data_IF_208003660805
#
_entry.id   IF_208003660805
#
_cell.length_a   1.000
_cell.length_b   1.000
_cell.length_c   1.000
_cell.angle_alpha   90.00
_cell.angle_beta   90.00
_cell.angle_gamma   90.00
#
_symmetry.space_group_name_H-M   'P 1'
#
loop_
_entity.id
_entity.type
_entity.pdbx_description
1 polymer ?
#
# COMPACT_ATOMS: atom_id res chain seq x y z
N UNK A 1 13.51 23.75 -8.09
CA UNK A 1 12.92 23.61 -6.72
C UNK A 1 11.58 22.23 -6.84
N UNK A 2 11.31 21.92 -7.90
CA UNK A 2 10.50 20.99 -7.09
C UNK A 2 10.65 19.19 -7.18
N UNK A 3 11.55 19.00 -8.11
CA UNK A 3 12.10 17.87 -7.70
C UNK A 3 12.95 17.32 -6.89
N UNK A 4 13.20 18.31 -6.19
CA UNK A 4 14.13 18.08 -4.71
C UNK A 4 13.29 17.76 -3.86
N UNK A 5 12.30 18.41 -3.48
CA UNK A 5 11.36 18.22 -2.34
C UNK A 5 10.08 17.07 -2.56
N UNK A 6 10.31 16.30 -3.58
CA UNK A 6 9.84 15.19 -3.94
C UNK A 6 11.00 13.96 -3.46
N UNK A 7 12.05 14.18 -3.60
CA UNK A 7 13.01 13.38 -3.41
C UNK A 7 13.20 13.06 -2.27
N UNK A 8 13.37 14.42 -1.73
CA UNK A 8 13.53 14.57 0.08
C UNK A 8 12.26 13.74 0.43
N UNK A 9 11.18 13.84 0.27
CA UNK A 9 9.84 13.06 0.78
C UNK A 9 9.96 11.52 0.82
N UNK A 10 10.20 11.21 -0.49
CA UNK A 10 10.85 9.87 -1.26
C UNK A 10 11.45 9.20 0.10
N UNK A 11 12.51 9.84 0.48
CA UNK A 11 14.11 9.35 1.52
C UNK A 11 12.79 9.36 2.47
N UNK A 12 12.81 10.31 3.12
CA UNK A 12 12.07 10.23 4.16
C UNK A 12 10.89 9.11 4.37
N UNK A 13 9.91 8.69 3.61
CA UNK A 13 9.27 7.78 3.19
C UNK A 13 9.90 6.22 3.71
N UNK A 14 10.76 6.49 2.41
CA UNK A 14 11.49 4.87 2.72
C UNK A 14 12.39 4.25 4.09
N UNK A 15 12.63 5.58 5.38
CA UNK A 15 12.73 5.31 6.61
C UNK A 15 11.59 4.98 7.43
N UNK A 16 10.46 5.60 7.14
CA UNK A 16 9.65 4.81 7.68
C UNK A 16 8.56 3.75 7.25
N UNK A 17 8.85 3.38 6.25
CA UNK A 17 8.95 1.80 5.81
C UNK A 17 9.21 0.12 6.42
N UNK A 18 10.42 1.12 6.86
CA UNK A 18 11.48 -0.01 7.07
C UNK A 18 10.91 -1.43 8.55
N UNK A 19 10.20 -0.61 9.20
CA UNK A 19 9.15 -1.18 10.37
C UNK A 19 7.86 -1.96 10.16
N UNK A 20 7.61 -1.91 8.67
CA UNK A 20 6.13 -2.03 8.03
C UNK A 20 6.31 -3.88 8.64
N UNK A 21 7.26 -4.74 8.68
CA UNK A 21 7.66 -6.27 8.55
C UNK A 21 6.24 -6.84 9.92
N UNK A 22 6.00 -5.93 10.99
CA UNK A 22 4.79 -6.17 11.65
C UNK A 22 3.80 -6.44 11.43
N UNK A 23 3.32 -5.70 10.21
CA UNK A 23 2.25 -5.70 9.89
C UNK A 23 1.88 -6.41 8.40
N UNK A 24 2.67 -6.62 7.53
CA UNK A 24 2.55 -7.50 7.13
C UNK A 24 1.95 -8.93 6.80
N UNK A 25 2.12 -9.40 8.04
CA UNK A 25 1.29 -10.47 8.16
C UNK A 25 -0.29 -10.42 8.41
N UNK A 26 -1.01 -9.43 8.83
CA UNK A 26 -2.56 -9.45 8.30
C UNK A 26 -2.43 -8.98 6.66
N UNK A 27 -1.58 -8.48 5.91
CA UNK A 27 -2.02 -8.28 4.81
C UNK A 27 -1.80 -9.64 4.24
N UNK A 28 -2.10 -11.23 4.49
CA UNK A 28 -1.90 -12.10 3.66
C UNK A 28 -3.17 -12.58 2.99
N UNK A 29 -4.23 -12.21 3.27
CA UNK A 29 -5.41 -12.29 3.20
C UNK A 29 -5.81 -11.41 2.05
N UNK A 30 -6.02 -10.36 2.36
CA UNK A 30 -6.06 -9.46 1.13
C UNK A 30 -5.16 -9.54 -0.11
N UNK A 31 -3.80 -10.02 0.15
CA UNK A 31 -3.58 -10.56 -1.16
C UNK A 31 -3.49 -11.50 -1.68
N UNK A 32 -4.20 -12.57 -1.04
CA UNK A 32 -4.73 -13.71 -1.68
C UNK A 32 -6.04 -13.18 -3.06
N UNK A 33 -6.79 -12.30 -2.18
CA UNK A 33 -8.15 -11.72 -2.76
C UNK A 33 -7.90 -10.78 -3.81
N UNK A 34 -6.52 -10.07 -3.57
CA UNK A 34 -5.88 -8.98 -5.05
C UNK A 34 -5.68 -9.91 -6.50
N UNK A 35 -4.93 -11.06 -5.71
CA UNK A 35 -4.22 -11.86 -6.77
C UNK A 35 -5.59 -12.47 -7.72
N UNK A 36 -6.59 -13.17 -7.11
CA UNK A 36 -7.72 -13.68 -6.99
C UNK A 36 -8.59 -12.60 -8.32
N UNK A 37 -8.74 -11.45 -8.00
CA UNK A 37 -9.43 -10.11 -8.59
C UNK A 37 -8.96 -10.11 -9.43
N UNK A 38 -7.22 -9.86 -9.66
CA UNK A 38 -6.51 -9.48 -11.09
C UNK A 38 -6.93 -9.80 -12.04
N UNK A 39 -7.12 -11.59 -11.83
CA UNK A 39 -7.39 -12.57 -13.01
C UNK A 39 -5.91 -13.04 -13.25
N UNK A 40 -4.84 -13.36 -12.77
CA UNK A 40 -3.63 -13.34 -12.73
C UNK A 40 -3.79 -15.21 -13.38
N UNK A 41 -3.13 -15.70 -14.10
CA UNK A 41 -3.36 -16.94 -14.96
C UNK A 41 -1.89 -17.45 -14.67
N UNK A 42 -1.47 -18.60 -14.90
CA UNK A 42 -0.46 -19.42 -14.87
C UNK A 42 0.65 -18.63 -16.26
N UNK A 43 1.94 -18.36 -15.81
CA UNK A 43 2.59 -18.02 -17.22
C UNK A 43 2.47 -16.53 -17.37
N UNK A 44 1.19 -15.70 -16.83
CA UNK A 44 1.67 -14.34 -16.91
C UNK A 44 2.85 -13.49 -16.29
N UNK A 45 3.29 -12.01 -16.99
CA UNK A 45 4.41 -11.74 -16.87
C UNK A 45 3.47 -10.77 -15.71
N UNK A 46 4.20 -10.30 -14.51
CA UNK A 46 3.33 -9.91 -13.71
C UNK A 46 4.22 -8.88 -13.02
N UNK A 47 3.80 -7.15 -12.44
CA UNK A 47 5.10 -6.83 -11.72
C UNK A 47 3.60 -5.92 -10.53
N UNK A 48 4.42 -6.32 -9.59
CA UNK A 48 4.14 -5.82 -8.09
C UNK A 48 4.69 -4.68 -7.86
N UNK A 49 4.10 -3.74 -7.76
CA UNK A 49 4.75 -2.25 -7.26
C UNK A 49 4.31 -1.92 -6.28
N UNK A 50 5.36 -1.52 -5.24
CA UNK A 50 5.18 -1.47 -3.73
C UNK A 50 4.84 -2.80 -3.37
N UNK A 51 5.69 -3.76 -3.61
CA UNK A 51 6.15 -5.16 -2.86
C UNK A 51 5.91 -5.18 -1.61
N UNK A 52 6.58 -4.09 -0.51
CA UNK A 52 7.02 -4.40 0.98
C UNK A 52 7.54 -6.01 0.84
N UNK A 53 7.07 -5.84 1.77
CA UNK A 53 7.39 -8.11 2.51
C UNK A 53 7.51 -9.08 1.80
N UNK A 54 6.78 -8.69 0.44
CA UNK A 54 7.19 -9.75 -1.08
C UNK A 54 5.51 -10.49 -1.28
N UNK A 55 4.50 -10.37 -0.26
CA UNK A 55 3.29 -11.12 0.27
C UNK A 55 2.57 -11.02 -1.45
N UNK A 56 2.27 -10.22 -2.14
CA UNK A 56 1.52 -10.15 -3.35
C UNK A 56 2.35 -10.93 -4.33
N UNK A 57 3.10 -10.43 -4.55
CA UNK A 57 4.31 -11.21 -5.17
C UNK A 57 4.80 -13.06 -4.90
N UNK A 58 4.63 -13.47 -4.03
CA UNK A 58 4.86 -14.64 -3.16
C UNK A 58 3.52 -15.32 -4.01
N UNK A 59 2.16 -14.66 -3.44
CA UNK A 59 1.17 -14.93 -4.07
C UNK A 59 0.77 -15.50 -4.90
N UNK A 60 1.32 -14.09 -6.04
CA UNK A 60 1.07 -14.50 -7.86
C UNK A 60 1.82 -15.48 -8.08
N UNK A 61 3.12 -15.33 -7.70
CA UNK A 61 4.25 -16.80 -8.14
C UNK A 61 3.50 -18.49 -7.98
N UNK A 62 2.98 -18.12 -6.72
CA UNK A 62 2.19 -19.51 -6.25
C UNK A 62 0.99 -20.02 -7.27
N UNK A 63 0.66 -18.65 -7.81
CA UNK A 63 -0.39 -18.61 -8.46
C UNK A 63 -0.16 -19.35 -10.20
N UNK A 64 1.39 -19.09 -9.89
CA UNK A 64 1.89 -19.78 -11.26
C UNK A 64 2.78 -18.33 -12.32
N UNK A 65 2.44 -17.43 -12.10
CA UNK A 65 2.76 -16.37 -12.59
C UNK A 65 4.41 -16.05 -12.49
N UNK A 66 5.00 -14.70 -13.51
CA UNK A 66 6.63 -15.12 -13.22
C UNK A 66 6.11 -13.75 -12.79
N UNK A 67 6.96 -13.42 -11.80
CA UNK A 67 7.03 -11.96 -11.08
C UNK A 67 7.80 -11.56 -11.23
N UNK A 68 7.89 -9.92 -11.06
CA UNK A 68 8.88 -8.89 -10.84
C UNK A 68 8.11 -8.01 -9.83
N UNK A 69 8.42 -7.85 -8.82
CA UNK A 69 8.61 -7.63 -7.52
C UNK A 69 9.31 -5.77 -7.40
N UNK A 70 8.87 -4.95 -7.01
CA UNK A 70 9.57 -3.86 -7.07
C UNK A 70 9.05 -2.80 -6.20
N UNK A 71 10.09 -2.34 -4.98
CA UNK A 71 10.14 -1.57 -3.69
C UNK A 71 11.02 -0.45 -4.01
N UNK A 72 10.48 0.75 -2.84
CA UNK A 72 11.56 1.55 -2.77
C UNK A 72 12.90 1.24 -1.76
N UNK A 73 12.44 0.58 -0.62
CA UNK A 73 12.88 0.50 0.34
C UNK A 73 13.43 -1.02 0.63
N UNK A 74 14.86 -1.29 0.02
CA UNK A 74 15.79 -2.28 0.04
C UNK A 74 15.44 -3.36 1.39
N UNK A 75 15.04 -2.27 2.23
CA UNK A 75 15.38 -3.58 3.48
C UNK A 75 13.94 -4.31 3.88
N UNK A 76 13.12 -4.07 3.13
CA UNK A 76 11.78 -4.79 2.58
C UNK A 76 11.73 -5.25 1.72
N UNK A 77 12.65 -5.22 0.52
CA UNK A 77 12.98 -7.07 -0.13
C UNK A 77 14.06 -7.49 0.17
N UNK A 78 14.72 -7.44 1.16
CA UNK A 78 15.49 -8.25 1.97
C UNK A 78 14.84 -9.36 2.62
N UNK A 79 13.76 -8.39 3.21
CA UNK A 79 12.81 -9.47 4.34
C UNK A 79 11.69 -10.57 3.03
N UNK A 80 11.70 -9.54 1.76
CA UNK A 80 10.69 -10.42 0.71
C UNK A 80 11.36 -11.37 0.43
N UNK A 81 12.11 -11.43 -0.01
CA UNK A 81 13.71 -12.61 -0.55
C UNK A 81 13.60 -13.72 0.93
N UNK A 82 13.51 -13.27 2.06
CA UNK A 82 13.60 -14.41 2.88
C UNK A 82 12.15 -15.13 3.09
N UNK A 83 10.88 -14.12 2.72
CA UNK A 83 10.14 -14.65 3.41
C UNK A 83 9.48 -15.65 1.50
N UNK A 84 10.16 -15.55 0.66
CA UNK A 84 9.95 -15.84 -0.76
C UNK A 84 10.72 -17.61 -0.14
N UNK A 85 11.75 -17.53 0.43
CA UNK A 85 12.51 -18.63 0.34
C UNK A 85 11.88 -19.50 1.52
N UNK A 86 11.21 -18.92 2.68
CA UNK A 86 10.53 -19.88 3.72
C UNK A 86 9.18 -20.51 3.12
N UNK A 87 8.38 -19.58 1.86
CA UNK A 87 7.39 -20.00 1.30
C UNK A 87 7.77 -21.31 -0.03
N UNK A 88 8.90 -21.34 0.20
CA UNK A 88 9.80 -22.20 -0.91
C UNK A 88 9.45 -21.55 -2.64
N UNK A 89 9.18 -20.63 -2.65
CA UNK A 89 8.88 -19.58 -3.90
C UNK A 89 10.36 -19.25 -4.50
N UNK A 90 11.13 -19.55 -5.55
CA UNK A 90 12.34 -18.83 -5.92
C UNK A 90 12.33 -17.99 -6.93
N UNK A 91 11.35 -18.41 -7.76
CA UNK A 91 11.40 -17.63 -9.22
C UNK A 91 10.27 -15.77 -9.44
N UNK A 92 11.09 -15.40 -8.24
CA UNK A 92 11.13 -13.93 -8.63
C UNK A 92 11.80 -12.58 -8.42
N UNK A 93 12.08 -12.19 -9.64
CA UNK A 93 12.54 -10.94 -9.66
C UNK A 93 12.38 -9.89 -8.78
N UNK A 94 13.23 -9.58 -7.55
CA UNK A 94 13.31 -8.10 -6.85
C UNK A 94 13.96 -7.37 -7.23
N UNK A 95 13.52 -5.61 -7.38
CA UNK A 95 13.93 -4.82 -7.92
C UNK A 95 13.75 -3.64 -7.22
N UNK A 96 14.71 -2.88 -7.01
CA UNK A 96 15.18 -1.63 -5.42
C UNK A 96 14.44 -0.43 -6.91
N UNK A 97 12.96 0.13 -6.48
CA UNK A 97 12.90 1.06 -7.48
C UNK A 97 11.72 2.18 -7.26
N UNK A 98 11.67 2.96 -8.10
CA UNK A 98 10.24 4.39 -7.76
C UNK A 98 8.95 3.84 -8.95
N UNK A 99 7.91 3.20 -7.63
CA UNK A 99 6.63 3.77 -9.11
C UNK A 99 6.66 4.87 -9.59
N UNK A 100 7.20 5.60 -9.66
CA UNK A 100 6.54 7.33 -10.01
C UNK A 100 8.27 6.77 -11.80
N UNK A 101 8.90 6.34 -11.23
CA UNK A 101 10.06 5.54 -12.85
C UNK A 101 10.23 4.45 -12.86
N UNK A 102 9.11 3.89 -13.08
CA UNK A 102 9.52 2.49 -13.28
C UNK A 102 10.61 1.87 -14.54
N UNK A 103 11.78 1.25 -14.23
CA UNK A 103 12.77 1.06 -14.72
C UNK A 103 12.65 -0.60 -15.46
N UNK A 104 11.57 -0.04 -16.06
CA UNK A 104 10.92 -1.48 -17.50
C UNK A 104 11.07 -1.00 -18.37
N UNK A 105 10.95 -1.21 -19.69
CA UNK A 105 10.32 -1.45 -21.01
C UNK A 105 8.85 -0.84 -21.02
N UNK A 106 8.51 -0.57 -21.99
CA UNK A 106 7.44 -0.23 -22.30
C UNK A 106 6.53 -1.91 -22.81
N UNK A 107 5.05 -2.15 -22.40
CA UNK A 107 4.72 -3.31 -22.60
C UNK A 107 5.23 -4.39 -22.38
N UNK A 108 5.65 -4.65 -20.82
CA UNK A 108 6.31 -5.84 -20.96
C UNK A 108 5.72 -6.86 -19.81
N UNK A 109 4.55 -6.03 -19.23
CA UNK A 109 3.72 -7.09 -18.33
C UNK A 109 2.15 -7.29 -18.90
N UNK A 110 2.06 -8.01 -18.83
CA UNK A 110 0.66 -8.78 -18.47
C UNK A 110 -0.54 -8.06 -17.53
N UNK A 111 0.19 -7.84 -16.85
CA UNK A 111 -0.69 -7.58 -15.49
C UNK A 111 0.41 -6.66 -14.17
N UNK A 112 -0.41 -5.75 -13.83
CA UNK A 112 0.65 -4.66 -12.90
C UNK A 112 -0.33 -5.12 -11.67
N UNK A 113 0.10 -5.20 -10.49
CA UNK A 113 -0.75 -5.43 -9.35
C UNK A 113 -0.15 -4.17 -8.39
N UNK A 114 -0.87 -3.80 -7.62
CA UNK A 114 -0.30 -3.19 -6.00
C UNK A 114 -1.01 -3.38 -4.56
N UNK A 115 -0.43 -3.97 -3.89
CA UNK A 115 -1.40 -4.43 -2.48
C UNK A 115 -0.59 -3.14 -1.92
N UNK A 116 -1.97 -1.82 -1.54
CA UNK A 116 -1.79 -0.92 -0.72
C UNK A 116 -0.31 -0.05 -0.47
N UNK A 117 0.65 -0.29 -1.71
CA UNK A 117 1.74 0.53 -2.15
C UNK A 117 1.89 1.48 -3.02
N UNK A 118 1.69 1.52 -4.29
CA UNK A 118 1.67 2.61 -5.03
C UNK A 118 0.90 4.01 -4.60
N UNK A 119 -0.10 3.88 -3.44
CA UNK A 119 -0.92 5.00 -2.90
C UNK A 119 -0.08 5.72 -2.10
N UNK A 120 1.04 5.56 -1.38
CA UNK A 120 2.07 6.16 -1.07
C UNK A 120 2.66 7.01 -2.08
N UNK A 121 3.07 6.34 -3.00
CA UNK A 121 4.04 7.94 -4.20
C UNK A 121 2.86 8.99 -4.12
N UNK A 122 3.97 10.36 -3.96
CA UNK A 122 2.94 11.01 -4.13
C UNK A 122 2.69 11.84 -5.10
N UNK A 123 2.73 11.41 -6.32
CA UNK A 123 2.09 11.99 -7.67
C UNK A 123 1.82 10.94 -8.10
N UNK A 124 -0.25 10.74 -7.66
CA UNK A 124 -0.56 9.60 -8.43
C UNK A 124 -0.52 9.65 -10.07
N UNK A 125 -1.10 10.79 -10.26
CA UNK A 125 -1.00 10.52 -12.38
C UNK A 125 0.07 10.31 -13.01
N UNK A 126 2.19 10.26 -12.29
CA UNK A 126 2.91 9.51 -12.73
C UNK A 126 2.94 8.55 -12.24
N UNK A 127 2.71 7.79 -11.25
CA UNK A 127 2.39 6.25 -10.81
C UNK A 127 1.39 5.25 -11.97
N UNK A 128 0.43 6.41 -12.22
CA UNK A 128 -0.76 5.33 -13.53
C UNK A 128 -0.10 5.52 -14.87
N UNK A 129 0.51 6.60 -14.91
CA UNK A 129 1.09 6.45 -16.47
C UNK A 129 2.28 5.65 -16.59
N UNK A 130 3.28 5.37 -15.77
CA UNK A 130 3.94 4.62 -15.46
C UNK A 130 3.03 3.19 -15.59
N UNK A 131 2.82 3.01 -14.23
CA UNK A 131 1.89 1.37 -13.98
C UNK A 131 1.04 0.65 -15.94
N UNK A 132 0.66 2.39 -16.36
CA UNK A 132 0.09 1.97 -17.62
C UNK A 132 0.95 1.66 -19.02
N UNK A 133 2.02 2.40 -18.38
CA UNK A 133 3.30 2.69 -19.88
C UNK A 133 4.20 0.98 -19.86
N UNK A 134 3.88 0.75 -18.87
CA UNK A 134 4.83 -1.07 -18.77
C UNK A 134 3.57 -2.27 -18.76
N UNK A 135 2.55 -2.20 -19.12
CA UNK A 135 1.34 -2.76 -19.51
C UNK A 135 1.18 -2.96 -20.95
N UNK A 136 1.20 -4.14 -21.26
CA UNK A 136 0.73 -4.92 -22.64
C UNK A 136 -0.52 -3.98 -22.96
N UNK A 137 -0.54 -4.01 -24.46
CA UNK A 137 -2.04 -3.86 -24.84
C UNK A 137 -2.76 -4.86 -24.05
N UNK A 138 -4.15 -4.58 -23.59
CA UNK A 138 -4.68 -4.79 -23.03
C UNK A 138 -4.76 -5.69 -22.02
N UNK A 139 -3.42 -5.22 -21.31
CA UNK A 139 -2.70 -6.09 -20.10
C UNK A 139 -3.94 -5.61 -18.92
N UNK A 140 -3.72 -5.75 -17.57
CA UNK A 140 -4.94 -5.68 -16.26
C UNK A 140 -3.56 -4.77 -15.74
N UNK A 141 -4.66 -3.80 -14.85
CA UNK A 141 -3.89 -3.74 -13.31
C UNK A 141 -4.71 -3.76 -12.07
N UNK A 142 -4.36 -4.12 -11.53
CA UNK A 142 -5.53 -4.37 -10.14
C UNK A 142 -4.32 -3.80 -8.96
N UNK A 143 -5.62 -3.30 -8.17
CA UNK A 143 -4.67 -2.87 -6.91
C UNK A 143 -5.52 -2.76 -5.85
N UNK A 144 -4.63 -2.93 -4.46
CA UNK A 144 -5.89 -2.53 -2.94
C UNK A 144 -5.42 -1.17 -2.10
N UNK A 145 -6.31 -0.35 -1.82
CA UNK A 145 -6.50 0.76 -1.29
C UNK A 145 -7.69 0.75 -0.24
N UNK A 146 -7.43 1.76 0.67
CA UNK A 146 -8.31 2.21 1.69
C UNK A 146 -9.01 2.93 1.77
N UNK A 147 -10.76 2.75 1.75
CA UNK A 147 -11.98 3.96 2.11
C UNK A 147 -11.16 4.75 2.52
N UNK A 148 -11.43 6.45 2.25
CA UNK A 148 -11.15 7.53 3.27
C UNK A 148 -12.20 7.70 4.20
N UNK A 149 -13.63 7.35 4.44
CA UNK A 149 -14.99 6.87 5.55
C UNK A 149 -14.71 5.54 6.30
N UNK A 150 -13.63 4.49 6.17
CA UNK A 150 -12.97 3.73 7.15
C UNK A 150 -12.22 3.92 7.68
N UNK A 151 -11.69 2.72 8.52
CA UNK A 151 -10.63 3.08 10.08
C UNK A 151 -9.42 3.40 8.85
N UNK A 152 -8.59 2.86 8.36
CA UNK A 152 -7.41 3.08 7.78
C UNK A 152 -7.37 4.50 7.13
N UNK A 153 -8.04 4.54 6.41
CA UNK A 153 -8.49 5.98 5.53
C UNK A 153 -8.45 7.27 6.53
N UNK A 154 -9.32 7.20 7.46
CA UNK A 154 -9.21 8.08 8.78
C UNK A 154 -7.77 8.11 9.72
N UNK A 155 -7.52 7.18 9.94
CA UNK A 155 -5.92 7.03 10.10
C UNK A 155 -5.08 7.66 9.17
N UNK A 156 -5.38 7.82 7.85
CA UNK A 156 -4.07 8.84 7.31
C UNK A 156 -4.35 9.97 7.28
N UNK A 157 -5.56 10.54 7.37
CA UNK A 157 -6.34 11.71 7.83
C UNK A 157 -5.87 12.61 9.15
N UNK A 158 -5.97 11.12 9.84
CA UNK A 158 -5.25 11.97 11.60
C UNK A 158 -4.19 11.85 11.58
N UNK A 159 -3.09 10.73 10.73
CA UNK A 159 -1.29 11.11 11.13
C UNK A 159 -1.24 12.68 10.40
N UNK A 160 -1.99 12.71 9.08
CA UNK A 160 -1.45 13.86 8.28
C UNK A 160 -2.06 15.40 8.88
N UNK A 161 -3.23 15.36 9.95
CA UNK A 161 -3.28 16.40 10.91
C UNK A 161 -2.30 16.54 11.49
N UNK A 162 -1.22 15.82 11.88
CA UNK A 162 -0.33 15.85 13.50
C UNK A 162 0.76 16.05 12.34
N UNK A 163 1.62 15.36 11.30
CA UNK A 163 2.67 15.11 10.85
C UNK A 163 2.93 16.38 9.86
N UNK A 164 1.61 17.37 9.75
CA UNK A 164 2.00 18.62 8.45
C UNK A 164 1.98 17.98 7.09
N UNK A 165 1.41 18.97 6.42
CA UNK A 165 1.37 18.88 4.38
C UNK A 165 2.68 18.44 3.92
N UNK A 166 2.03 17.06 3.35
CA UNK A 166 3.37 16.75 2.04
C UNK A 166 3.57 17.71 1.17
N UNK A 167 4.57 17.73 0.33
CA UNK A 167 4.87 18.76 -0.59
C UNK A 167 3.95 18.87 -1.81
N UNK A 168 3.92 20.40 -2.04
CA UNK A 168 2.86 20.95 -3.06
C UNK A 168 2.65 19.79 -4.28
N UNK A 169 1.41 19.28 -4.61
CA UNK A 169 1.56 18.95 -5.55
C UNK A 169 1.40 17.46 -5.20
N UNK A 170 1.52 16.80 -3.68
CA UNK A 170 0.98 15.41 -4.09
C UNK A 170 -0.22 15.17 -3.18
N UNK A 171 -0.31 13.64 -3.04
CA UNK A 171 -1.52 13.64 -3.12
C UNK A 171 -1.79 12.95 -1.68
N UNK A 172 -3.09 13.20 -1.03
CA UNK A 172 -3.11 12.19 0.15
C UNK A 172 -3.02 10.64 0.02
N UNK A 173 -2.48 9.45 0.42
CA UNK A 173 -2.80 7.93 0.52
C UNK A 173 -4.45 7.70 0.40
N UNK A 174 -5.41 8.64 1.31
CA UNK A 174 -6.69 8.10 1.72
C UNK A 174 -7.21 8.95 0.58
N UNK A 175 -7.13 9.55 -0.55
CA UNK A 175 -7.82 10.09 -1.79
C UNK A 175 -7.70 8.53 -2.92
N UNK A 176 -6.65 7.78 -2.62
CA UNK A 176 -6.95 6.30 -3.15
C UNK A 176 -8.20 5.69 -2.99
N UNK A 177 -8.35 5.34 -1.93
CA UNK A 177 -10.06 4.75 -1.61
C UNK A 177 -10.94 5.28 -1.82
N UNK A 178 -11.24 6.10 -2.77
CA UNK A 178 -12.39 6.75 -3.38
C UNK A 178 -12.76 6.36 -4.72
N UNK A 179 -13.60 5.85 -4.67
CA UNK A 179 -14.15 4.93 -6.79
C UNK A 179 -13.97 6.23 -7.37
N UNK A 180 -14.88 7.54 -7.15
CA UNK A 180 -14.18 8.68 -7.94
C UNK A 180 -13.23 8.97 -8.65
N UNK A 181 -12.18 9.18 -7.67
CA UNK A 181 -10.76 9.79 -7.32
C UNK A 181 -10.37 8.50 -8.47
N UNK A 182 -10.45 7.11 -7.76
CA UNK A 182 -9.61 6.12 -8.92
C UNK A 182 -10.41 5.96 -9.90
N UNK A 183 -11.20 6.09 -10.81
CA UNK A 183 -11.81 6.73 -11.84
C UNK A 183 -11.36 7.70 -12.67
N UNK A 184 -11.38 8.71 -12.11
CA UNK A 184 -10.54 9.93 -12.72
C UNK A 184 -8.89 9.54 -12.88
N UNK A 185 -8.34 9.36 -12.07
CA UNK A 185 -6.65 9.04 -12.13
C UNK A 185 -6.34 7.89 -12.99
N UNK A 186 -7.83 6.66 -13.35
CA UNK A 186 -7.52 5.97 -14.50
C UNK A 186 -8.07 6.53 -15.75
N UNK A 187 -8.49 7.29 -16.07
CA UNK A 187 -9.00 8.78 -17.30
C UNK A 187 -8.89 7.47 -18.10
N UNK A 188 -8.11 8.38 -19.57
CA UNK A 188 -8.61 7.47 -20.54
C UNK A 188 -6.87 6.49 -20.68
N UNK A 189 -6.40 6.27 -19.92
CA UNK A 189 -5.46 4.96 -20.16
C UNK A 189 -5.66 3.77 -19.68
N UNK A 190 -6.67 3.93 -19.05
CA UNK A 190 -7.86 2.60 -18.63
C UNK A 190 -9.27 2.42 -19.17
N UNK A 191 -9.70 1.27 -19.48
CA UNK A 191 -11.46 1.06 -19.54
C UNK A 191 -11.88 1.01 -18.17
N UNK A 192 -13.24 0.66 -17.90
CA UNK A 192 -14.39 0.86 -17.04
C UNK A 192 -13.37 0.10 -15.54
N UNK A 193 -13.28 0.45 -14.91
CA UNK A 193 -13.06 0.20 -13.50
C UNK A 193 -14.18 -0.52 -12.95
N UNK A 194 -13.73 -1.91 -12.35
CA UNK A 194 -14.44 -2.75 -11.06
C UNK A 194 -13.99 -2.70 -9.80
N UNK A 195 -14.49 -2.10 -8.80
CA UNK A 195 -14.56 -2.71 -7.60
C UNK A 195 -15.31 -3.20 -6.85
N UNK A 196 -14.25 -3.66 -5.63
CA UNK A 196 -15.34 -4.88 -4.66
C UNK A 196 -14.63 -4.55 -3.22
N UNK A 197 -15.58 -4.53 -2.37
CA UNK A 197 -14.88 -3.98 -0.98
C UNK A 197 -14.95 -5.44 -0.25
N UNK A 198 -13.94 -5.21 0.74
CA UNK A 198 -13.17 -6.69 1.11
C UNK A 198 -12.70 -6.02 2.79
N UNK A 199 -13.16 -6.46 3.65
CA UNK A 199 -12.79 -6.85 4.85
C UNK A 199 -11.60 -7.58 5.62
N UNK A 200 -10.78 -6.83 6.16
CA UNK A 200 -9.28 -7.29 7.04
C UNK A 200 -9.87 -6.89 8.26
N UNK A 201 -9.24 -8.19 8.91
CA UNK A 201 -9.49 -8.38 10.63
C UNK A 201 -8.06 -8.41 10.98
N UNK A 202 -8.15 -7.29 12.15
CA UNK A 202 -6.56 -7.74 12.89
C UNK A 202 -7.27 -7.70 14.62
N UNK A 203 -6.80 -8.93 14.57
CA UNK A 203 -6.61 -9.72 15.96
C UNK A 203 -6.35 -8.37 17.18
N UNK A 204 -7.03 -8.01 18.02
CA UNK A 204 -6.83 -7.34 19.27
C UNK A 204 -7.02 -7.27 20.56
N UNK A 205 -6.84 -7.47 21.30
CA UNK A 205 -7.09 -7.46 23.21
C UNK A 205 -8.19 -6.14 23.58
N UNK A 206 -7.49 -4.97 23.05
CA UNK A 206 -8.33 -4.12 23.48
C UNK A 206 -8.06 -2.96 22.77
N UNK A 207 -8.92 -1.44 22.48
CA UNK A 207 -8.15 -0.91 22.09
C UNK A 207 -7.11 -0.14 22.24
N UNK A 208 -6.54 0.00 23.26
CA UNK A 208 -5.25 0.12 24.21
C UNK A 208 -4.37 -1.08 23.57
N UNK A 209 -4.52 -2.29 23.32
CA UNK A 209 -3.82 -2.58 22.90
C UNK A 209 -3.65 -2.65 21.04
N UNK A 210 -4.49 -2.60 20.49
CA UNK A 210 -4.70 -1.98 19.13
C UNK A 210 -3.33 -0.88 18.68
N UNK A 211 -4.01 0.19 19.45
CA UNK A 211 -3.06 1.45 19.90
C UNK A 211 -1.43 1.13 19.68
N UNK A 212 -0.86 0.00 20.87
CA UNK A 212 0.16 0.20 21.11
C UNK A 212 0.60 -0.85 20.01
N UNK A 213 0.09 -1.71 19.16
CA UNK A 213 0.73 -2.33 18.03
C UNK A 213 0.78 -1.31 17.11
N UNK A 214 0.00 -0.50 16.40
CA UNK A 214 -0.06 0.09 15.51
C UNK A 214 1.24 1.54 15.78
N UNK A 215 1.21 2.47 16.95
CA UNK A 215 2.14 2.76 17.54
C UNK A 215 3.74 2.19 17.16
N UNK A 216 4.06 1.21 17.22
CA UNK A 216 5.09 0.15 17.03
C UNK A 216 5.34 -0.09 16.05
N UNK A 217 4.37 -0.19 14.90
CA UNK A 217 4.31 -0.90 13.22
C UNK A 217 4.67 0.04 12.05
N UNK A 218 3.45 0.86 12.25
CA UNK A 218 2.93 2.02 11.52
C UNK A 218 4.13 3.13 11.49
N UNK A 219 5.32 3.11 10.82
CA UNK A 219 5.92 4.07 10.56
C UNK A 219 5.67 5.59 10.60
N UNK A 220 4.80 6.64 10.25
CA UNK A 220 3.77 7.42 9.88
C UNK A 220 3.56 8.36 11.50
N UNK A 221 2.71 6.94 11.76
CA UNK A 221 2.25 7.16 13.43
C UNK A 221 3.28 7.15 14.69
N UNK A 222 4.07 6.22 14.13
CA UNK A 222 5.35 6.14 15.53
C UNK A 222 6.09 7.38 15.53
N UNK A 223 6.19 8.27 14.31
CA UNK A 223 6.65 9.29 14.19
C UNK A 223 5.82 10.64 15.25
N UNK A 224 4.91 10.52 15.02
CA UNK A 224 3.94 11.73 15.54
C UNK A 224 4.07 11.60 17.21
N UNK A 225 3.65 10.01 17.60
CA UNK A 225 4.32 9.91 18.33
C UNK A 225 5.77 10.24 19.78
N UNK A 226 6.39 9.89 18.70
CA UNK A 226 8.29 10.01 18.89
C UNK A 226 7.94 12.01 18.97
N UNK A 227 7.64 12.60 18.08
CA UNK A 227 7.54 14.33 18.13
C UNK A 227 6.81 14.90 19.62
N UNK A 228 6.01 13.74 20.44
CA UNK A 228 5.27 14.51 21.51
C UNK A 228 5.59 13.99 22.64
N UNK A 229 6.49 13.06 22.34
CA UNK A 229 7.63 12.32 23.62
C UNK A 229 8.09 13.39 24.91
N UNK A 230 8.25 14.60 24.93
CA UNK A 230 8.39 15.70 25.98
C UNK A 230 7.02 16.51 26.10
N UNK A 231 5.99 16.00 25.55
CA UNK A 231 4.81 16.36 25.77
C UNK A 231 3.61 15.46 26.32
N UNK A 232 3.69 15.40 27.44
CA UNK A 232 2.83 14.32 28.21
C UNK A 232 1.07 14.61 27.75
N UNK A 233 0.44 15.50 27.94
CA UNK A 233 -0.77 15.92 28.21
C UNK A 233 -0.86 15.94 26.40
N UNK A 234 -0.60 16.42 26.00
CA UNK A 234 -0.88 16.70 24.12
C UNK A 234 -0.69 14.75 23.67
N UNK A 235 0.08 13.95 24.07
CA UNK A 235 0.72 12.83 23.73
C UNK A 235 -1.05 11.82 24.37
N UNK A 236 -1.52 12.13 25.83
CA UNK A 236 -2.62 11.76 26.43
C UNK A 236 -3.73 12.06 25.43
N UNK A 237 -3.86 13.42 24.64
CA UNK A 237 -4.72 13.64 24.40
C UNK A 237 -5.20 12.90 22.77
N UNK A 238 -3.81 12.86 21.99
CA UNK A 238 -3.63 11.87 20.50
C UNK A 238 -3.92 11.07 20.63
N UNK A 239 -3.37 10.38 22.28
CA UNK A 239 -3.71 8.71 22.21
C UNK A 239 -5.82 8.35 22.25
N UNK A 240 -5.58 9.19 23.01
CA UNK A 240 -7.48 9.12 23.50
C UNK A 240 -8.14 9.71 21.90
N UNK A 241 -7.74 10.61 21.13
CA UNK A 241 -8.52 10.87 19.62
C UNK A 241 -8.20 9.86 18.68
N UNK A 242 -6.71 8.68 19.28
CA UNK A 242 -7.11 7.88 18.14
C UNK A 242 -7.45 6.31 18.55
N UNK A 243 -7.83 6.28 19.96
CA UNK A 243 -8.50 5.48 20.95
C UNK A 243 -10.27 5.05 20.52
N UNK A 244 -10.92 6.69 20.11
CA UNK A 244 -11.96 7.16 19.81
C UNK A 244 -12.44 7.17 18.21
N UNK A 245 -11.36 6.63 17.28
CA UNK A 245 -11.20 6.79 16.13
C UNK A 245 -11.25 5.10 15.53
N UNK A 246 -10.74 4.59 16.49
CA UNK A 246 -10.64 2.82 16.37
C UNK A 246 -12.07 2.17 16.84
N UNK A 247 -12.39 2.63 18.18
CA UNK A 247 -13.52 2.50 18.55
C UNK A 247 -14.42 1.80 18.14
N UNK A 248 -15.37 2.12 16.67
CA UNK A 248 -16.65 2.19 16.02
C UNK A 248 -16.13 0.73 14.68
N UNK A 249 -14.97 0.68 15.16
CA UNK A 249 -14.25 -0.69 14.25
C UNK A 249 -14.06 -1.79 14.84
N UNK A 250 -14.07 -1.70 16.10
CA UNK A 250 -13.57 -2.73 17.58
C UNK A 250 -14.66 -3.52 17.80
N UNK A 251 -14.80 -4.96 17.57
CA UNK A 251 -15.37 -5.78 17.64
C UNK A 251 -15.02 -7.36 18.18
N UNK A 252 -15.28 -8.22 18.89
CA UNK A 252 -14.99 -9.58 19.18
C UNK A 252 -13.39 -10.09 19.05
N UNK A 253 -12.71 -8.57 19.72
CA UNK A 253 -11.40 -8.97 19.90
C UNK A 253 -10.92 -8.23 18.59
N UNK A 254 -11.09 -7.81 17.42
CA UNK A 254 -10.65 -7.88 15.75
C UNK A 254 -11.03 -6.20 15.88
N UNK A 255 -10.11 -5.74 15.14
CA UNK A 255 -9.75 -4.23 14.16
C UNK A 255 -10.79 -4.49 13.22
N UNK A 256 -11.86 -4.11 12.75
CA UNK A 256 -12.14 -4.15 10.79
C UNK A 256 -11.56 -3.42 10.14
N UNK A 257 -11.05 -3.54 9.22
CA UNK A 257 -10.23 -2.63 8.24
C UNK A 257 -10.68 -3.22 6.83
N UNK A 258 -11.56 -2.29 6.24
CA UNK A 258 -12.30 -2.72 5.69
C UNK A 258 -11.11 -1.81 3.79
N UNK A 259 -11.25 -2.70 2.70
CA UNK A 259 -10.44 -2.13 1.64
C UNK A 259 -10.82 -2.40 0.45
N UNK A 260 -10.42 -1.33 -0.26
CA UNK A 260 -11.21 -1.86 -1.87
C UNK A 260 -10.33 -2.65 -2.92
N UNK A 261 -10.89 -3.51 -3.54
CA UNK A 261 -9.92 -3.91 -4.68
C UNK A 261 -10.90 -3.25 -5.75
N UNK A 262 -9.48 -2.42 -6.81
CA UNK A 262 -9.90 -1.97 -8.12
C UNK A 262 -9.18 -2.78 -8.84
N UNK A 263 -9.83 -3.05 -10.37
CA UNK A 263 -9.28 -3.84 -11.64
C UNK A 263 -9.89 -2.88 -12.49
N UNK A 264 -9.09 -2.94 -13.41
CA UNK A 264 -9.13 -2.16 -15.15
C UNK A 264 -8.43 -2.76 -15.99
N UNK A 265 -8.73 -2.79 -17.56
CA UNK A 265 -7.89 -2.99 -18.52
C UNK A 265 -7.04 -1.55 -19.50
N UNK A 266 -5.65 -1.71 -19.38
CA UNK A 266 -4.87 -1.02 -20.07
C UNK A 266 -5.80 -1.04 -21.49
N UNK A 267 -5.99 0.66 -22.16
CA UNK A 267 -6.34 0.71 -23.81
C UNK A 267 -5.59 1.26 -24.33
#
# INVERSE_FOLDING_TARGET
MTQDAFTEFKLRQKEMWTSYEKTATFTTVPASELVKFSGIKRGDLVLDVGTGTGVAAITAARAGAKVTALDLTPELLELARKNSSIASISDITWVEGDAEKLQFPDASFDVVISQFGHMFAPRPNVVMAEMRRVLKPNGRIAFSTWPPEHFTGQMFNFVGRHSGPGPVGSSPPSEWGNPAMITQRLGNLFGPAFFARKMMLVPALSLSHFRSYMENSIGPLRKVIESLADHPDKLKAVRQEFDSLVEPYYDGNQVHQEYILTRATAI
#
